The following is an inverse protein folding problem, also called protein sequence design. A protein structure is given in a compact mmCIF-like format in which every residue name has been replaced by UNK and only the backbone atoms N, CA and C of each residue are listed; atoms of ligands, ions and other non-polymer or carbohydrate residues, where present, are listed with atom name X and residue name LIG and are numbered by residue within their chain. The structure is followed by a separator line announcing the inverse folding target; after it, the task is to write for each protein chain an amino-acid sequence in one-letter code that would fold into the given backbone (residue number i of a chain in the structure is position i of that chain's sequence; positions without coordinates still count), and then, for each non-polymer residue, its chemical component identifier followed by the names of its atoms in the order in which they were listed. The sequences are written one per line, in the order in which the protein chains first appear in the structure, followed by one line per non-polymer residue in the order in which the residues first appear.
data_IF_519654666399
#
_entry.id   IF_519654666399
#
_cell.length_a   1.000
_cell.length_b   1.000
_cell.length_c   1.000
_cell.angle_alpha   90.00
_cell.angle_beta   90.00
_cell.angle_gamma   90.00
#
_symmetry.space_group_name_H-M   'P 1'
#
loop_
_entity.id
_entity.type
_entity.pdbx_description
1 polymer ?
#
# COMPACT_ATOMS: atom_id res chain seq x y z
N UNK A 1 -19.45 0.58 -45.29
CA UNK A 1 -18.66 -0.95 -45.74
C UNK A 1 -19.65 -1.90 -45.29
N UNK A 2 -19.78 -2.79 -46.97
CA UNK A 2 -21.15 -3.77 -46.72
C UNK A 2 -20.50 -5.06 -45.74
N UNK A 3 -21.42 -5.42 -44.63
CA UNK A 3 -21.22 -6.09 -43.72
C UNK A 3 -21.46 -7.80 -43.85
N UNK A 4 -22.22 -7.67 -45.11
CA UNK A 4 -22.91 -9.04 -45.33
C UNK A 4 -22.11 -9.98 -46.18
N UNK A 5 -20.33 -10.04 -46.35
CA UNK A 5 -20.14 -10.80 -47.28
C UNK A 5 -18.77 -11.12 -46.40
N UNK A 6 -18.79 -10.94 -45.20
CA UNK A 6 -17.39 -11.04 -44.25
C UNK A 6 -17.35 -12.80 -43.69
N UNK A 7 -16.52 -13.33 -44.08
CA UNK A 7 -16.53 -14.87 -43.42
C UNK A 7 -16.21 -14.88 -42.26
N UNK A 8 -16.64 -15.89 -41.37
CA UNK A 8 -16.65 -16.10 -39.91
C UNK A 8 -15.23 -15.77 -39.32
N UNK A 9 -13.83 -15.93 -39.63
CA UNK A 9 -12.49 -16.15 -39.77
C UNK A 9 -12.27 -14.05 -39.81
N UNK A 10 -13.18 -13.44 -40.91
CA UNK A 10 -12.67 -12.46 -40.57
C UNK A 10 -13.73 -11.61 -39.77
N UNK A 11 -14.36 -11.65 -39.55
CA UNK A 11 -15.71 -11.11 -38.31
C UNK A 11 -14.37 -11.81 -36.88
N UNK A 12 -13.84 -12.79 -36.97
CA UNK A 12 -13.50 -12.76 -35.55
C UNK A 12 -11.82 -11.88 -35.61
N UNK A 13 -11.57 -12.34 -36.54
CA UNK A 13 -10.31 -11.14 -36.57
C UNK A 13 -10.62 -9.68 -36.40
N UNK A 14 -11.36 -8.59 -37.02
CA UNK A 14 -11.93 -8.04 -37.13
C UNK A 14 -12.48 -7.27 -35.22
N UNK A 15 -13.12 -8.66 -35.16
CA UNK A 15 -13.52 -8.46 -33.48
C UNK A 15 -12.46 -8.70 -32.81
N UNK A 16 -11.68 -9.88 -32.91
CA UNK A 16 -9.66 -9.49 -32.20
C UNK A 16 -9.35 -8.10 -31.96
N UNK A 17 -9.14 -7.51 -33.42
CA UNK A 17 -8.45 -6.24 -34.01
C UNK A 17 -9.05 -4.89 -33.00
N UNK A 18 -10.39 -4.81 -32.82
CA UNK A 18 -11.14 -4.14 -32.33
C UNK A 18 -10.73 -4.19 -31.03
N UNK A 19 -10.73 -5.37 -30.49
CA UNK A 19 -10.88 -5.28 -28.83
C UNK A 19 -9.03 -4.86 -28.68
N UNK A 20 -8.02 -5.39 -29.15
CA UNK A 20 -6.52 -4.99 -28.96
C UNK A 20 -6.64 -3.54 -29.09
N UNK A 21 -7.49 -2.66 -30.01
CA UNK A 21 -7.36 -1.69 -30.12
C UNK A 21 -8.02 -0.86 -28.47
N UNK A 22 -9.33 -1.56 -28.12
CA UNK A 22 -9.88 -0.51 -26.98
C UNK A 22 -9.13 -1.03 -26.05
N UNK A 23 -8.69 -1.76 -25.83
CA UNK A 23 -7.64 -2.63 -24.87
C UNK A 23 -5.91 -1.50 -24.53
N UNK A 24 -5.81 -1.25 -25.74
CA UNK A 24 -4.62 -0.37 -25.52
C UNK A 24 -4.81 0.80 -25.17
N UNK A 25 -5.78 1.41 -25.89
CA UNK A 25 -6.67 2.53 -25.38
C UNK A 25 -6.78 2.48 -24.24
N UNK A 26 -7.43 1.72 -23.47
CA UNK A 26 -8.03 1.77 -21.71
C UNK A 26 -6.21 1.67 -20.99
N UNK A 27 -5.43 0.82 -21.58
CA UNK A 27 -4.18 0.82 -21.01
C UNK A 27 -3.48 1.71 -20.64
N UNK A 28 -2.92 2.73 -21.95
CA UNK A 28 -2.86 3.50 -21.96
C UNK A 28 -3.49 5.51 -21.46
N UNK A 29 -4.74 5.19 -21.69
CA UNK A 29 -5.28 6.49 -21.21
C UNK A 29 -6.57 6.30 -19.46
N UNK A 30 -5.85 4.94 -19.09
CA UNK A 30 -6.41 4.77 -17.53
C UNK A 30 -6.14 3.07 -17.21
N UNK A 31 -4.69 3.69 -16.95
CA UNK A 31 -3.88 2.11 -16.48
C UNK A 31 -4.21 1.72 -15.07
N UNK A 32 -4.68 2.80 -14.36
CA UNK A 32 -5.33 2.36 -12.77
C UNK A 32 -6.60 1.17 -12.63
N UNK A 33 -7.08 1.20 -14.05
CA UNK A 33 -8.07 0.68 -14.25
C UNK A 33 -7.89 -1.27 -13.98
N UNK A 34 -6.67 -1.54 -13.96
CA UNK A 34 -6.08 -2.98 -13.54
C UNK A 34 -5.34 -3.02 -12.68
N UNK A 35 -5.75 -1.71 -11.71
CA UNK A 35 -4.50 -1.74 -10.40
C UNK A 35 -5.37 -2.59 -9.74
N UNK A 36 -4.51 -3.42 -8.43
CA UNK A 36 -5.68 -4.34 -7.46
C UNK A 36 -6.15 -3.04 -6.55
N UNK A 37 -7.52 -3.28 -6.18
CA UNK A 37 -8.35 -2.97 -5.10
C UNK A 37 -7.90 -3.20 -3.64
N UNK A 38 -7.55 -2.14 -2.77
CA UNK A 38 -7.09 -1.87 -1.55
C UNK A 38 -7.50 -2.49 -0.52
N UNK A 39 -6.89 -3.71 0.13
CA UNK A 39 -7.89 -4.48 1.10
C UNK A 39 -7.47 -3.56 2.38
N UNK A 40 -8.71 -2.46 2.75
CA UNK A 40 -8.70 -2.17 3.68
C UNK A 40 -8.43 -2.09 5.12
N UNK A 41 -9.07 -3.66 5.06
CA UNK A 41 -9.64 -4.36 6.68
C UNK A 41 -8.59 -4.85 7.05
N UNK A 42 -7.03 -5.46 5.86
CA UNK A 42 -6.12 -5.97 6.91
C UNK A 42 -6.07 -5.15 8.08
N UNK A 43 -5.78 -3.93 8.15
CA UNK A 43 -5.42 -3.20 9.50
C UNK A 43 -6.08 -4.14 10.51
N UNK A 44 -6.98 -4.02 10.76
CA UNK A 44 -7.88 -4.93 11.76
C UNK A 44 -7.07 -5.98 11.87
N UNK A 45 -6.63 -7.13 11.51
CA UNK A 45 -6.52 -8.10 11.22
C UNK A 45 -5.03 -8.56 12.66
N UNK A 46 -5.69 -9.77 13.19
CA UNK A 46 -4.46 -10.34 14.35
C UNK A 46 -4.48 -11.85 14.07
N UNK A 47 -3.13 -11.99 14.49
CA UNK A 47 -2.62 -13.70 14.09
C UNK A 47 -2.96 -13.94 15.42
N UNK A 48 -2.95 -13.55 16.95
CA UNK A 48 -2.63 -13.78 18.11
C UNK A 48 -1.62 -14.20 18.38
N UNK A 49 -1.13 -14.18 19.63
CA UNK A 49 0.51 -14.56 20.19
C UNK A 49 1.60 -14.38 19.61
N UNK A 50 2.23 -14.16 20.39
CA UNK A 50 3.97 -13.12 19.26
C UNK A 50 5.14 -13.86 18.92
N UNK A 51 4.43 -15.23 18.54
CA UNK A 51 5.51 -16.36 17.79
C UNK A 51 4.55 -16.52 16.97
N UNK A 52 5.64 -16.88 15.68
CA UNK A 52 4.75 -17.47 14.32
C UNK A 52 4.41 -18.27 14.18
N UNK A 53 4.49 -19.19 14.90
CA UNK A 53 3.93 -20.91 14.84
C UNK A 53 2.64 -21.24 15.14
N UNK A 54 2.29 -21.77 14.07
CA UNK A 54 0.53 -22.29 14.03
C UNK A 54 -0.07 -21.08 14.71
N UNK A 55 -0.45 -19.89 13.65
CA UNK A 55 -1.43 -18.72 13.86
C UNK A 55 -2.41 -18.82 12.55
N UNK A 56 -1.84 -19.93 11.53
CA UNK A 56 -2.73 -20.07 10.15
C UNK A 56 -2.06 -18.80 9.21
N UNK A 57 -1.09 -18.82 9.15
CA UNK A 57 -0.66 -17.28 8.07
C UNK A 57 -0.55 -18.37 6.82
N UNK A 58 -0.71 -18.05 5.52
CA UNK A 58 -0.84 -18.45 3.98
C UNK A 58 0.37 -17.55 3.44
N UNK A 59 0.24 -16.52 3.40
CA UNK A 59 1.02 -15.73 2.83
C UNK A 59 2.21 -14.61 4.13
N UNK A 60 3.24 -14.32 3.88
CA UNK A 60 4.22 -13.91 4.20
C UNK A 60 5.05 -13.17 3.66
N UNK A 61 5.42 -11.78 3.72
CA UNK A 61 6.33 -10.84 2.87
C UNK A 61 6.46 -9.66 3.24
N UNK A 62 7.54 -9.00 3.07
CA UNK A 62 8.39 -7.96 3.73
C UNK A 62 9.01 -6.91 2.89
N UNK A 63 8.01 -6.18 2.76
CA UNK A 63 8.17 -4.67 2.04
C UNK A 63 9.12 -3.78 3.24
N UNK A 64 9.48 -2.88 2.50
CA UNK A 64 10.70 -1.90 3.40
C UNK A 64 10.04 -0.29 3.01
N UNK A 65 10.17 0.42 4.18
CA UNK A 65 9.28 1.94 4.63
C UNK A 65 10.62 2.91 5.06
N UNK A 66 10.20 3.23 4.40
CA UNK A 66 11.00 4.36 5.11
C UNK A 66 10.38 6.25 4.91
N UNK A 67 10.65 6.54 5.71
CA UNK A 67 9.79 8.17 5.57
C UNK A 67 10.51 9.12 6.04
N UNK A 68 10.91 10.49 5.15
CA UNK A 68 11.48 11.54 5.63
C UNK A 68 10.45 13.02 5.26
N UNK A 69 10.71 13.39 6.46
CA UNK A 69 10.09 15.24 6.65
C UNK A 69 11.46 16.33 7.21
N UNK A 70 11.25 16.76 5.84
CA UNK A 70 12.27 17.66 5.33
C UNK A 70 13.63 17.73 5.98
N UNK A 71 14.04 15.97 5.46
CA UNK A 71 15.41 15.60 5.11
C UNK A 71 15.31 14.89 5.96
N UNK A 72 14.85 15.13 7.21
CA UNK A 72 14.80 14.18 8.48
C UNK A 72 14.25 12.69 8.54
N UNK A 73 14.85 11.42 9.02
CA UNK A 73 14.20 10.27 8.71
C UNK A 73 13.12 10.38 10.24
N UNK A 74 11.83 10.17 10.06
CA UNK A 74 10.73 9.74 10.36
C UNK A 74 10.70 8.33 11.11
N UNK A 75 11.44 7.91 12.34
CA UNK A 75 11.89 6.83 12.78
C UNK A 75 10.15 5.56 12.78
N UNK A 76 10.09 4.52 12.43
CA UNK A 76 8.92 3.90 12.46
C UNK A 76 9.43 2.97 14.29
N UNK A 77 8.72 3.05 15.30
CA UNK A 77 8.93 2.24 16.44
C UNK A 77 9.02 0.89 16.17
N UNK A 78 10.22 0.74 16.91
CA UNK A 78 10.38 -1.26 17.14
C UNK A 78 9.02 -1.59 17.73
N UNK A 79 8.30 -2.92 17.37
CA UNK A 79 7.07 -4.00 17.91
C UNK A 79 5.78 -2.60 17.35
N UNK A 80 5.59 -1.48 16.53
CA UNK A 80 4.66 -1.18 15.89
C UNK A 80 4.00 -2.47 15.12
N UNK A 81 2.45 -2.13 15.79
CA UNK A 81 1.35 -3.25 14.99
C UNK A 81 1.92 -4.64 16.37
N UNK A 82 2.40 -4.73 17.71
CA UNK A 82 2.52 -5.96 18.62
C UNK A 82 1.71 -5.01 19.79
N UNK A 83 1.10 -6.49 20.03
CA UNK A 83 -0.05 -6.08 21.42
C UNK A 83 -0.46 -5.13 21.44
N UNK A 84 -1.22 -4.42 20.77
CA UNK A 84 -2.16 -3.31 20.60
C UNK A 84 -3.84 -3.41 21.02
N UNK A 85 -3.96 -2.99 21.54
CA UNK A 85 -5.58 -2.69 21.75
C UNK A 85 -6.72 -3.34 20.43
N UNK A 86 -7.42 -4.36 20.65
CA UNK A 86 -7.98 -5.25 19.73
C UNK A 86 -7.12 -6.45 18.75
N UNK A 87 -5.38 -6.41 19.61
CA UNK A 87 -5.23 -7.36 19.31
C UNK A 87 -3.69 -7.80 20.43
N UNK A 88 -4.35 -7.66 21.62
CA UNK A 88 -3.66 -7.76 22.97
C UNK A 88 -2.48 -9.47 22.80
N UNK A 89 -1.39 -9.16 23.52
CA UNK A 89 -0.70 -10.33 23.51
C UNK A 89 -0.57 -11.30 21.64
N UNK A 90 -0.66 -10.01 20.82
CA UNK A 90 -0.62 -10.71 19.35
C UNK A 90 -0.07 -9.78 18.53
N UNK A 91 0.23 -10.24 16.71
CA UNK A 91 0.69 -9.19 16.25
C UNK A 91 -0.88 -9.31 15.02
N UNK A 92 -0.47 -7.52 14.91
CA UNK A 92 -1.02 -7.28 13.71
C UNK A 92 -0.69 -8.05 12.53
N UNK A 93 -1.48 -8.16 11.26
CA UNK A 93 -1.29 -8.57 9.95
C UNK A 93 0.15 -8.03 9.72
N UNK A 94 -0.14 -6.68 9.81
CA UNK A 94 1.24 -5.69 9.13
C UNK A 94 1.84 -5.46 10.64
N UNK A 95 2.96 -5.63 10.74
CA UNK A 95 3.58 -5.23 12.08
C UNK A 95 5.29 -5.19 11.86
N UNK A 96 5.89 -4.43 12.73
CA UNK A 96 7.43 -4.35 12.80
C UNK A 96 7.94 -4.59 13.93
N UNK A 97 8.78 -6.13 13.85
CA UNK A 97 10.03 -6.26 15.11
C UNK A 97 11.00 -5.58 15.05
N UNK A 98 12.13 -4.75 13.99
CA UNK A 98 12.64 -3.89 14.58
C UNK A 98 12.56 -2.71 13.91
N UNK A 99 12.92 -1.52 14.39
CA UNK A 99 12.96 0.08 14.01
C UNK A 99 14.49 0.19 13.07
N UNK A 100 13.99 0.65 11.88
CA UNK A 100 14.83 0.75 10.85
C UNK A 100 15.84 2.03 11.38
N UNK A 101 17.55 2.04 11.98
CA UNK A 101 18.37 3.10 12.48
C UNK A 101 18.75 3.64 11.48
N UNK A 102 19.44 5.16 11.41
CA UNK A 102 20.16 5.83 10.97
C UNK A 102 19.89 5.90 9.47
N UNK A 103 18.44 6.38 8.86
CA UNK A 103 17.93 6.89 7.69
C UNK A 103 17.73 5.45 7.12
N UNK A 104 17.99 3.98 7.47
CA UNK A 104 18.07 2.82 7.30
C UNK A 104 16.05 2.86 6.91
N UNK A 105 15.79 1.80 5.52
CA UNK A 105 13.98 1.44 5.86
C UNK A 105 13.92 0.47 7.25
N UNK A 106 12.93 0.50 7.28
CA UNK A 106 11.97 -0.38 8.43
C UNK A 106 11.20 -1.43 8.04
N UNK A 107 11.90 -2.82 7.79
CA UNK A 107 11.19 -3.80 7.24
C UNK A 107 9.65 -4.14 8.47
N UNK A 108 8.77 -3.58 7.12
CA UNK A 108 7.25 -4.30 7.97
C UNK A 108 6.83 -6.00 7.72
N UNK A 109 6.54 -6.38 8.23
CA UNK A 109 6.07 -7.96 8.00
C UNK A 109 4.18 -8.24 7.44
N UNK A 110 4.23 -8.41 6.50
CA UNK A 110 2.62 -8.82 6.32
C UNK A 110 2.69 -10.05 6.31
N UNK A 111 1.54 -10.42 6.97
CA UNK A 111 1.38 -11.56 7.09
C UNK A 111 -0.19 -12.56 7.49
N UNK A 112 -1.14 -12.67 6.47
CA UNK A 112 -2.51 -12.75 6.54
C UNK A 112 -2.49 -14.23 6.03
N UNK A 113 -3.67 -14.22 6.60
CA UNK A 113 -4.46 -15.83 6.56
C UNK A 113 -4.88 -16.38 4.71
N UNK A 114 -4.61 -15.10 3.75
CA UNK A 114 -4.86 -15.47 2.37
C UNK A 114 -4.20 -14.43 1.23
N UNK A 115 -3.91 -14.37 0.22
CA UNK A 115 -3.39 -13.55 -0.45
C UNK A 115 -4.86 -12.48 -0.71
N UNK A 116 -4.30 -10.97 0.00
CA UNK A 116 -4.62 -9.91 0.03
C UNK A 116 -3.80 -8.78 -0.66
N UNK A 117 -4.69 -7.53 -1.19
CA UNK A 117 -4.35 -6.44 -1.82
C UNK A 117 -3.76 -5.50 -0.52
N UNK A 118 -2.74 -5.84 -0.02
CA UNK A 118 -2.22 -4.85 1.64
C UNK A 118 -1.92 -3.60 1.12
N UNK A 119 -3.00 -2.58 1.40
CA UNK A 119 -2.31 -1.18 0.80
C UNK A 119 -1.47 -0.84 1.89
N UNK A 120 -0.91 0.13 1.57
CA UNK A 120 0.84 0.71 2.40
C UNK A 120 -0.47 1.63 3.19
N UNK A 121 -1.58 2.38 3.03
CA UNK A 121 -2.14 2.80 4.54
C UNK A 121 -2.86 2.20 5.48
N UNK A 122 -2.84 1.14 5.07
CA UNK A 122 -3.68 -0.01 6.10
C UNK A 122 -2.27 0.27 7.29
N UNK A 123 -0.77 -0.20 6.89
CA UNK A 123 -0.06 0.15 7.80
C UNK A 123 0.37 1.60 8.75
N UNK A 124 -0.08 2.72 8.57
CA UNK A 124 -0.35 3.77 9.11
C UNK A 124 -1.73 4.15 9.84
N UNK A 125 -2.64 3.23 9.49
CA UNK A 125 -4.32 2.91 10.26
C UNK A 125 -3.70 2.28 11.57
N UNK A 126 -2.33 1.16 11.64
CA UNK A 126 -2.04 0.33 12.69
C UNK A 126 -1.72 0.92 13.73
N UNK A 127 -0.10 2.29 12.74
CA UNK A 127 0.25 3.16 13.75
C UNK A 127 -0.02 3.91 14.27
N UNK A 128 -1.48 4.58 13.61
CA UNK A 128 -1.87 5.43 14.75
C UNK A 128 -2.61 5.34 16.07
N UNK A 129 -2.88 3.57 16.09
CA UNK A 129 -3.34 2.98 17.08
C UNK A 129 -2.59 3.33 18.26
N UNK A 130 -1.32 3.25 18.36
CA UNK A 130 -0.41 3.57 19.21
C UNK A 130 0.54 5.48 19.24
N UNK A 131 -0.25 6.08 18.36
CA UNK A 131 -0.29 7.69 18.28
C UNK A 131 1.07 7.85 17.33
N UNK A 132 0.87 7.21 16.24
CA UNK A 132 1.66 7.06 15.31
C UNK A 132 1.10 8.19 14.68
N UNK A 133 1.51 8.61 12.79
CA UNK A 133 1.40 9.78 12.22
C UNK A 133 0.14 8.78 11.23
N UNK A 134 -0.65 9.62 11.14
CA UNK A 134 -2.34 9.25 10.80
C UNK A 134 -2.57 9.17 9.14
N UNK A 135 -2.73 8.36 8.52
CA UNK A 135 -3.11 8.16 7.66
C UNK A 135 -4.95 7.54 7.18
N UNK A 136 -5.80 8.34 6.90
CA UNK A 136 -6.96 7.45 6.76
C UNK A 136 -7.54 7.48 5.38
N UNK A 137 -8.17 6.13 5.32
CA UNK A 137 -7.93 5.78 3.56
C UNK A 137 -8.87 6.62 2.88
N UNK A 138 -8.97 6.09 1.48
CA UNK A 138 -9.84 6.61 0.10
C UNK A 138 -10.33 7.34 0.48
N UNK A 139 -11.39 7.80 1.10
CA UNK A 139 -11.82 9.04 1.01
C UNK A 139 -11.92 10.26 1.54
N UNK A 140 -10.93 9.88 2.99
CA UNK A 140 -10.04 11.10 3.68
C UNK A 140 -8.68 11.32 2.98
N UNK A 141 -7.74 11.15 2.74
CA UNK A 141 -6.74 11.85 2.08
C UNK A 141 -5.59 12.47 3.43
N UNK A 142 -5.91 12.27 4.52
CA UNK A 142 -5.42 13.10 5.57
C UNK A 142 -4.32 12.45 5.99
N UNK A 143 -3.06 12.19 5.10
CA UNK A 143 -1.67 12.74 6.21
C UNK A 143 -1.87 13.25 6.91
N UNK A 144 -1.23 13.34 8.26
CA UNK A 144 -0.93 13.87 9.52
C UNK A 144 -0.04 13.50 9.86
N UNK A 145 1.52 13.69 9.69
CA UNK A 145 2.53 13.21 10.11
C UNK A 145 2.81 14.07 11.52
N UNK A 146 2.32 15.08 11.48
CA UNK A 146 2.38 15.83 12.91
C UNK A 146 1.71 16.02 13.76
N UNK A 147 0.71 15.58 13.40
CA UNK A 147 -0.68 15.02 14.17
C UNK A 147 -1.39 16.78 14.44
N UNK A 148 -1.77 17.60 13.90
CA UNK A 148 -1.82 18.81 14.06
C UNK A 148 -3.04 19.07 13.87
N UNK A 149 -3.63 18.07 13.31
CA UNK A 149 -5.10 18.19 12.36
C UNK A 149 -5.07 18.88 11.24
N UNK A 150 -4.62 18.91 10.80
CA UNK A 150 -4.53 19.67 9.63
C UNK A 150 -3.65 18.62 8.83
N UNK A 151 -3.95 18.74 7.31
CA UNK A 151 -3.90 17.72 6.53
C UNK A 151 -2.86 17.85 5.88
N UNK A 152 -1.42 17.28 5.68
CA UNK A 152 -0.05 17.18 5.47
C UNK A 152 -0.40 17.28 4.11
N UNK A 153 -1.34 17.35 2.73
CA UNK A 153 -1.10 17.87 1.50
C UNK A 153 -1.27 19.10 1.54
N UNK A 154 -1.80 19.83 2.74
CA UNK A 154 -1.94 21.64 3.19
C UNK A 154 -0.55 22.32 3.07
N UNK A 155 0.26 21.32 3.95
CA UNK A 155 1.47 21.44 4.93
C UNK A 155 2.82 21.40 3.95
N UNK A 156 2.59 20.51 2.88
CA UNK A 156 3.83 19.64 2.80
C UNK A 156 4.06 19.50 1.16
N UNK A 157 4.90 19.45 0.14
CA UNK A 157 4.64 18.73 -0.72
C UNK A 157 5.33 17.10 -0.31
N UNK A 158 4.17 16.16 -0.94
CA UNK A 158 4.33 14.79 -0.80
C UNK A 158 4.87 14.16 -2.15
N UNK A 159 5.86 13.20 -1.54
CA UNK A 159 6.48 12.55 -2.73
C UNK A 159 6.25 10.84 -2.85
N UNK A 160 5.66 9.62 -3.62
CA UNK A 160 5.95 8.60 -3.18
C UNK A 160 7.10 7.91 -4.24
N UNK A 161 7.66 7.42 -3.41
CA UNK A 161 8.61 6.41 -4.36
C UNK A 161 8.35 4.89 -4.21
N UNK A 162 8.31 3.86 -4.98
CA UNK A 162 8.57 2.57 -5.10
C UNK A 162 9.99 1.88 -5.96
N UNK A 163 10.59 1.40 -5.16
CA UNK A 163 12.00 1.07 -6.25
C UNK A 163 12.71 2.14 -6.69
N UNK A 164 12.89 3.46 -6.07
CA UNK A 164 13.63 4.59 -7.04
C UNK A 164 12.72 5.11 -8.25
N UNK A 165 11.16 4.49 -8.63
CA UNK A 165 10.13 4.98 -9.41
C UNK A 165 9.26 5.43 -8.63
N UNK A 166 8.77 6.87 -9.61
CA UNK A 166 7.52 7.48 -9.11
C UNK A 166 6.34 7.03 -8.80
N UNK A 167 5.64 6.44 -7.92
CA UNK A 167 4.32 6.34 -7.61
C UNK A 167 3.03 7.64 -7.13
N UNK A 168 2.04 7.25 -7.88
CA UNK A 168 1.32 8.63 -7.01
C UNK A 168 -0.07 7.82 -6.39
N UNK A 169 -0.06 6.70 -5.87
CA UNK A 169 -1.37 5.67 -5.52
C UNK A 169 -1.24 5.90 -3.66
N UNK A 170 -0.09 6.72 -3.32
CA UNK A 170 -0.27 7.02 -2.01
C UNK A 170 -0.40 5.81 -0.81
N UNK A 171 -1.95 6.48 -0.12
CA UNK A 171 -2.23 5.41 0.29
C UNK A 171 -2.61 3.85 0.35
N UNK A 172 -3.07 4.16 -1.18
CA UNK A 172 -3.53 3.12 -1.90
C UNK A 172 -2.80 1.81 -2.28
N UNK A 173 -1.24 2.29 -2.32
CA UNK A 173 -0.42 1.97 -3.04
C UNK A 173 -0.12 0.16 -1.99
N UNK A 174 -0.54 -0.65 -3.53
CA UNK A 174 -0.59 -2.72 -2.79
C UNK A 174 1.03 -2.52 -2.51
N UNK A 175 1.11 -2.77 -1.58
CA UNK A 175 2.29 -3.27 -1.13
C UNK A 175 2.62 -5.12 -1.76
N UNK A 176 4.10 -5.05 -2.35
CA UNK A 176 4.32 -6.12 -2.68
C UNK A 176 6.05 -6.69 -1.91
N UNK A 177 6.24 -7.98 -1.99
CA UNK A 177 7.56 -8.57 -1.56
C UNK A 177 8.55 -7.95 -1.72
N UNK A 178 9.44 -7.29 -0.90
CA UNK A 178 10.88 -6.92 -1.40
C UNK A 178 10.98 -5.74 -1.85
N UNK A 179 9.53 -4.66 -2.31
CA UNK A 179 9.62 -3.39 -1.82
C UNK A 179 9.59 -2.26 -1.20
N UNK A 180 10.90 -1.28 -1.79
CA UNK A 180 11.74 -0.29 -0.97
C UNK A 180 10.72 0.89 -1.34
N UNK A 181 9.81 1.65 -0.03
CA UNK A 181 9.12 2.47 -0.51
C UNK A 181 9.25 3.28 0.19
N UNK A 182 9.80 4.47 -0.53
CA UNK A 182 10.11 5.92 0.30
C UNK A 182 9.02 7.05 0.11
N UNK A 183 8.68 7.48 1.43
CA UNK A 183 7.38 8.72 1.35
C UNK A 183 8.50 10.08 1.92
N UNK A 184 8.30 11.03 0.93
CA UNK A 184 9.21 12.07 1.27
C UNK A 184 8.07 13.63 1.64
N UNK A 185 8.03 14.36 3.10
CA UNK A 185 7.45 15.34 2.86
C UNK A 185 8.40 16.65 2.95
N UNK A 186 7.77 17.45 2.15
CA UNK A 186 8.86 18.99 2.11
C UNK A 186 8.27 20.30 2.88
N UNK A 187 8.06 20.61 3.17
CA UNK A 187 7.65 21.95 3.72
C UNK A 187 7.39 23.04 2.91
N UNK A 188 6.10 23.63 2.52
CA UNK A 188 5.75 24.36 1.86
C UNK A 188 6.29 26.01 1.99
#
# INVERSE_FOLDING_TARGET
MDLSGMTTEKWLLSGAALATVVFLGVALFQPGVFDPEPDWGVSDGCLGGLEHSDVGISEHYHPNLKITVDGQFQTIPANTGIDQVGCREGMRWIHVHNAGENGQFTKLHIETPSKMNVPLGAFFEIWDREGGPKLLGPDDKKFDIDRNGISDWEEFDISLTVNGESNDKFEEYVMEDLDNIELNFTSK
#
